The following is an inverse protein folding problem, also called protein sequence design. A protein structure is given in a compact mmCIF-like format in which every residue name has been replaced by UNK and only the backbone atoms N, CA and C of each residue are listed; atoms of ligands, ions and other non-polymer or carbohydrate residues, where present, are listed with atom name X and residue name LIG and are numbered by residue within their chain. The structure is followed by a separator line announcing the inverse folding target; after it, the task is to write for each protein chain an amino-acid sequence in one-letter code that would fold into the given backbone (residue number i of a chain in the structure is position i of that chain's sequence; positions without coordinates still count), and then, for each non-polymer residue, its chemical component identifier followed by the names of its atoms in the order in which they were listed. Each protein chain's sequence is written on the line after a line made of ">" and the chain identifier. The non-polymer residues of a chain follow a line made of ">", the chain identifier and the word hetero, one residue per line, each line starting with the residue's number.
data_IF_614041443293
#
_entry.id   IF_614041443293
#
_cell.length_a   1.000
_cell.length_b   1.000
_cell.length_c   1.000
_cell.angle_alpha   90.00
_cell.angle_beta   90.00
_cell.angle_gamma   90.00
#
_symmetry.space_group_name_H-M   'P 1'
#
loop_
_entity.id
_entity.type
_entity.pdbx_description
1 polymer ?
#
# COMPACT_ATOMS: atom_id res chain seq x y z
N UNK A 1 39.60 -28.15 66.20
CA UNK A 1 40.79 -27.91 65.03
C UNK A 1 40.59 -28.40 63.97
N UNK A 2 39.88 -27.61 62.70
CA UNK A 2 39.19 -27.93 61.29
C UNK A 2 40.69 -29.43 60.85
N UNK A 3 39.88 -30.16 60.60
CA UNK A 3 40.53 -31.03 59.53
C UNK A 3 41.06 -30.49 58.20
N UNK A 4 42.27 -30.19 58.21
CA UNK A 4 42.74 -29.45 56.69
C UNK A 4 42.03 -30.12 55.07
N UNK A 5 41.67 -31.15 55.35
CA UNK A 5 40.99 -32.27 54.61
C UNK A 5 39.58 -31.83 54.23
N UNK A 6 39.03 -31.44 55.10
CA UNK A 6 37.95 -30.91 54.65
C UNK A 6 37.95 -29.95 53.78
N UNK A 7 38.77 -28.45 54.21
CA UNK A 7 38.69 -27.62 53.56
C UNK A 7 39.11 -27.33 52.19
N UNK A 8 39.91 -28.26 51.66
CA UNK A 8 40.61 -28.74 50.11
C UNK A 8 39.30 -29.32 49.96
N UNK A 9 38.28 -30.14 49.98
CA UNK A 9 37.21 -30.77 49.72
C UNK A 9 36.39 -29.74 49.46
N UNK A 10 35.74 -28.85 50.47
CA UNK A 10 34.91 -27.63 50.02
C UNK A 10 35.50 -27.08 48.95
N UNK A 11 36.73 -26.46 48.64
CA UNK A 11 37.24 -25.82 47.76
C UNK A 11 36.86 -26.20 46.55
N UNK A 12 37.35 -27.75 46.16
CA UNK A 12 37.44 -28.39 45.32
C UNK A 12 35.95 -28.46 44.71
N UNK A 13 34.45 -28.54 45.45
CA UNK A 13 33.36 -28.57 44.97
C UNK A 13 32.67 -27.32 44.47
N UNK A 14 33.00 -25.92 45.13
CA UNK A 14 32.83 -25.15 45.24
C UNK A 14 33.63 -24.27 43.21
N UNK A 15 34.44 -24.80 42.89
CA UNK A 15 35.66 -24.36 42.01
C UNK A 15 34.64 -25.50 40.92
N UNK A 16 34.40 -26.80 41.33
CA UNK A 16 33.85 -27.71 39.93
C UNK A 16 32.47 -27.37 40.33
N UNK A 17 31.53 -26.77 41.35
CA UNK A 17 30.16 -26.31 40.72
C UNK A 17 30.14 -25.46 40.05
N UNK A 18 31.19 -24.03 40.60
CA UNK A 18 31.12 -22.77 39.41
C UNK A 18 31.42 -22.89 37.96
N UNK A 19 32.15 -23.90 37.81
CA UNK A 19 32.53 -24.28 36.36
C UNK A 19 31.81 -24.57 35.73
N UNK A 20 30.70 -26.08 36.18
CA UNK A 20 29.59 -26.72 35.55
C UNK A 20 28.57 -25.66 35.27
N UNK A 21 28.00 -24.78 36.60
CA UNK A 21 27.16 -23.51 36.18
C UNK A 21 27.07 -22.90 35.26
N UNK A 22 28.52 -22.31 34.97
CA UNK A 22 29.18 -21.23 33.66
C UNK A 22 28.91 -22.27 32.72
N UNK A 23 29.52 -23.41 32.56
CA UNK A 23 29.24 -24.27 31.42
C UNK A 23 27.94 -24.03 30.67
N UNK A 24 26.71 -24.48 31.62
CA UNK A 24 25.69 -24.26 31.64
C UNK A 24 25.20 -22.86 30.95
N UNK A 25 25.66 -22.11 31.68
CA UNK A 25 25.54 -20.54 31.09
C UNK A 25 25.74 -20.25 29.75
N UNK A 26 26.93 -21.24 29.80
CA UNK A 26 27.49 -20.95 28.31
C UNK A 26 26.73 -21.49 27.35
N UNK A 27 26.17 -22.59 27.57
CA UNK A 27 25.27 -23.48 26.58
C UNK A 27 24.26 -22.88 26.43
N UNK A 28 23.41 -22.39 27.27
CA UNK A 28 22.18 -21.53 27.15
C UNK A 28 22.26 -20.36 26.31
N UNK A 29 23.74 -19.44 26.82
CA UNK A 29 23.54 -18.28 26.04
C UNK A 29 23.82 -18.19 24.32
N UNK A 30 24.87 -19.50 24.24
CA UNK A 30 25.06 -20.14 22.45
C UNK A 30 23.45 -20.56 22.13
N UNK A 31 23.02 -21.39 22.40
CA UNK A 31 21.56 -21.98 22.28
C UNK A 31 20.72 -20.30 21.91
N UNK A 32 20.72 -19.39 22.37
CA UNK A 32 19.62 -18.68 22.52
C UNK A 32 20.28 -17.52 21.43
N UNK A 33 21.80 -17.36 21.27
CA UNK A 33 22.27 -16.88 20.41
C UNK A 33 21.59 -17.16 19.03
N UNK A 34 21.81 -18.80 18.32
CA UNK A 34 21.68 -19.82 17.66
C UNK A 34 20.25 -19.19 17.09
N UNK A 35 19.40 -19.17 18.14
CA UNK A 35 17.78 -18.91 18.10
C UNK A 35 17.46 -17.84 17.41
N UNK A 36 18.72 -16.78 17.86
CA UNK A 36 18.55 -15.64 17.71
C UNK A 36 18.83 -14.92 15.71
N UNK A 37 19.70 -15.65 15.73
CA UNK A 37 20.32 -15.56 14.62
C UNK A 37 19.70 -16.02 13.65
N UNK A 38 18.95 -17.08 13.98
CA UNK A 38 17.54 -18.23 12.90
C UNK A 38 16.75 -16.83 12.19
N UNK A 39 16.03 -16.53 13.55
CA UNK A 39 15.18 -15.68 13.60
C UNK A 39 15.42 -14.09 12.56
N UNK A 40 16.83 -13.87 12.95
CA UNK A 40 17.21 -12.76 12.18
C UNK A 40 17.13 -12.96 10.81
N UNK A 41 17.46 -13.99 10.48
CA UNK A 41 17.64 -14.83 9.05
C UNK A 41 16.53 -14.98 8.03
N UNK A 42 15.33 -15.56 9.26
CA UNK A 42 14.10 -15.42 8.54
C UNK A 42 13.37 -14.23 8.35
N UNK A 43 13.52 -13.05 9.42
CA UNK A 43 12.97 -11.96 9.01
C UNK A 43 13.25 -10.95 8.00
N UNK A 44 14.96 -11.35 7.80
CA UNK A 44 15.61 -10.64 6.43
C UNK A 44 15.42 -11.33 4.96
N UNK A 45 14.39 -12.30 5.24
CA UNK A 45 14.15 -13.25 4.25
C UNK A 45 12.67 -12.76 3.74
N UNK A 46 11.62 -12.79 4.95
CA UNK A 46 10.17 -12.22 4.67
C UNK A 46 10.01 -10.59 4.60
N UNK A 47 11.28 -9.98 4.76
CA UNK A 47 11.51 -8.79 4.84
C UNK A 47 11.59 -8.62 3.22
N UNK A 48 12.94 -9.15 2.94
CA UNK A 48 12.59 -9.52 1.01
C UNK A 48 11.78 -9.54 0.05
N UNK A 49 11.19 -10.44 0.53
CA UNK A 49 9.59 -11.06 -0.22
C UNK A 49 8.66 -9.81 -0.24
N UNK A 50 8.27 -9.38 0.97
CA UNK A 50 7.28 -8.67 1.24
C UNK A 50 7.78 -7.19 0.66
N UNK A 51 8.88 -6.72 0.40
CA UNK A 51 9.53 -5.40 -0.25
C UNK A 51 9.54 -5.42 -1.71
N UNK A 52 9.19 -7.12 -1.98
CA UNK A 52 9.52 -7.78 -3.95
C UNK A 52 7.78 -7.56 -3.86
N UNK A 53 7.23 -8.04 -3.12
CA UNK A 53 5.52 -7.85 -3.25
C UNK A 53 4.96 -6.33 -3.21
N UNK A 54 5.38 -5.49 -2.47
CA UNK A 54 5.14 -4.56 -2.51
C UNK A 54 5.40 -3.54 -3.65
N UNK A 55 6.84 -3.75 -3.88
CA UNK A 55 6.97 -3.42 -5.62
C UNK A 55 6.59 -4.17 -6.36
N UNK A 56 6.20 -5.02 -7.14
CA UNK A 56 5.31 -5.98 -7.64
C UNK A 56 3.66 -5.24 -7.50
N UNK A 57 3.04 -4.80 -6.58
CA UNK A 57 1.91 -4.73 -5.87
C UNK A 57 2.04 -2.61 -6.28
N UNK A 58 2.80 -2.28 -6.07
CA UNK A 58 2.96 -0.49 -6.65
C UNK A 58 3.10 -0.65 -8.24
N UNK A 59 3.90 -1.10 -8.71
CA UNK A 59 3.90 -1.66 -10.11
C UNK A 59 2.50 -2.05 -11.00
N UNK A 60 1.92 -2.84 -10.19
CA UNK A 60 0.73 -3.46 -10.43
C UNK A 60 -1.04 -2.33 -10.20
N UNK A 61 -0.14 -1.58 -9.51
CA UNK A 61 -1.61 -0.50 -9.03
C UNK A 61 -0.91 0.91 -10.05
N UNK A 62 0.69 1.01 -10.22
CA UNK A 62 0.60 2.44 -11.64
C UNK A 62 0.12 1.80 -13.06
N UNK A 63 -0.08 0.49 -12.99
CA UNK A 63 -0.27 -0.02 -14.47
C UNK A 63 -1.83 -0.50 -14.41
N UNK A 64 -2.64 -0.81 -13.31
CA UNK A 64 -4.16 -1.13 -13.26
C UNK A 64 -5.03 -0.04 -12.14
N UNK A 65 -4.81 1.36 -12.08
CA UNK A 65 -5.16 2.15 -11.93
C UNK A 65 -5.53 3.10 -12.85
N UNK A 66 -6.78 3.09 -13.48
CA UNK A 66 -6.86 4.52 -14.15
C UNK A 66 -7.57 5.93 -12.99
N UNK A 67 -6.23 7.04 -12.90
CA UNK A 67 -6.63 7.52 -11.28
C UNK A 67 -7.50 8.62 -11.37
N UNK A 68 -9.06 7.77 -10.55
CA UNK A 68 -10.01 8.67 -10.64
C UNK A 68 -10.55 9.69 -11.52
N UNK A 69 -10.34 9.04 -12.69
CA UNK A 69 -10.28 9.60 -14.03
C UNK A 69 -11.52 10.26 -14.62
N UNK A 70 -12.98 9.56 -14.09
CA UNK A 70 -13.88 10.43 -14.42
C UNK A 70 -14.45 11.22 -12.87
N UNK A 71 -14.86 12.37 -13.32
CA UNK A 71 -15.15 13.22 -11.97
C UNK A 71 -16.67 13.46 -12.58
N UNK A 72 -18.19 12.71 -11.54
CA UNK A 72 -19.23 12.75 -11.83
C UNK A 72 -19.60 14.14 -11.34
N UNK A 73 -20.12 14.80 -12.31
CA UNK A 73 -20.49 16.35 -12.12
C UNK A 73 -21.89 16.46 -13.18
N UNK A 74 -22.80 17.19 -12.75
CA UNK A 74 -24.23 17.01 -13.14
C UNK A 74 -24.81 16.02 -13.94
N UNK A 75 -25.03 15.04 -13.10
CA UNK A 75 -25.34 14.08 -13.54
C UNK A 75 -24.14 13.15 -15.13
N UNK A 76 -23.06 13.78 -15.82
CA UNK A 76 -22.46 13.04 -16.67
C UNK A 76 -21.04 13.03 -16.16
N UNK A 77 -19.82 12.27 -16.90
CA UNK A 77 -18.60 11.99 -16.12
C UNK A 77 -17.86 12.54 -16.94
N UNK A 78 -16.70 13.52 -16.21
CA UNK A 78 -15.27 14.33 -17.05
C UNK A 78 -14.04 13.60 -16.86
N UNK A 79 -13.54 13.55 -18.25
CA UNK A 79 -12.16 12.43 -17.93
C UNK A 79 -11.03 13.78 -17.48
N UNK A 80 -10.26 13.01 -16.34
CA UNK A 80 -8.80 13.78 -15.97
C UNK A 80 -8.11 13.22 -16.32
N UNK A 81 -6.77 13.99 -17.51
CA UNK A 81 -5.85 13.45 -17.35
C UNK A 81 -4.45 13.95 -16.45
N UNK A 82 -3.72 12.92 -16.77
CA UNK A 82 -2.90 12.75 -15.58
C UNK A 82 -1.97 14.24 -14.98
N UNK A 83 -1.87 15.46 -16.01
CA UNK A 83 -1.73 16.57 -16.12
C UNK A 83 -2.85 17.02 -14.67
N UNK A 84 -3.73 16.67 -14.59
CA UNK A 84 -4.83 17.52 -13.82
C UNK A 84 -6.20 18.18 -14.31
N UNK A 85 -5.89 18.36 -15.96
CA UNK A 85 -6.60 19.26 -16.83
C UNK A 85 -7.87 17.85 -17.10
N UNK A 86 -8.70 18.92 -17.38
CA UNK A 86 -10.43 17.82 -17.90
C UNK A 86 -10.11 17.88 -19.22
N UNK A 87 -10.36 17.03 -19.54
CA UNK A 87 -10.66 16.83 -21.01
C UNK A 87 -12.11 17.59 -21.84
N UNK A 88 -12.04 17.78 -22.49
CA UNK A 88 -13.49 18.19 -23.70
C UNK A 88 -14.20 17.38 -24.64
N UNK A 89 -14.65 16.43 -23.44
CA UNK A 89 -15.20 15.54 -23.38
C UNK A 89 -16.32 14.63 -22.51
N UNK A 90 -17.56 14.97 -23.11
CA UNK A 90 -18.53 14.19 -21.78
C UNK A 90 -18.73 12.63 -21.93
N UNK A 91 -18.91 12.09 -20.78
CA UNK A 91 -19.24 10.74 -20.75
C UNK A 91 -20.29 10.47 -20.22
N UNK A 92 -20.95 9.45 -20.41
CA UNK A 92 -22.46 9.11 -19.80
C UNK A 92 -21.63 8.66 -18.67
N UNK A 93 -22.41 8.61 -17.55
CA UNK A 93 -22.56 8.19 -16.27
C UNK A 93 -22.74 6.63 -16.13
N UNK A 94 -23.57 6.01 -16.83
CA UNK A 94 -24.35 4.59 -17.08
C UNK A 94 -23.35 3.87 -17.53
N UNK A 95 -23.22 4.21 -18.63
CA UNK A 95 -22.27 2.74 -19.53
C UNK A 95 -20.64 3.40 -19.92
N UNK A 96 -20.43 4.50 -19.41
CA UNK A 96 -19.11 5.43 -19.33
C UNK A 96 -18.53 5.80 -20.94
N UNK A 97 -19.52 5.39 -21.61
CA UNK A 97 -19.33 5.48 -23.37
C UNK A 97 -19.11 7.84 -23.95
N UNK A 98 -18.62 7.92 -24.33
CA UNK A 98 -18.62 9.24 -25.02
C UNK A 98 -20.50 9.73 -25.47
N UNK A 99 -20.57 10.97 -24.93
CA UNK A 99 -21.82 11.41 -25.55
C UNK A 99 -21.48 12.61 -26.45
N UNK A 100 -22.44 12.82 -27.17
CA UNK A 100 -22.64 13.43 -28.57
C UNK A 100 -23.47 14.63 -28.96
N UNK A 101 -22.82 15.74 -29.06
CA UNK A 101 -24.27 16.69 -29.46
C UNK A 101 -24.25 17.13 -30.84
N UNK A 102 -25.80 16.18 -31.97
CA UNK A 102 -25.65 16.26 -32.90
C UNK A 102 -25.97 18.08 -33.84
N UNK A 103 -25.84 18.94 -32.84
CA UNK A 103 -25.69 20.31 -33.64
C UNK A 103 -25.35 21.62 -32.77
N UNK A 104 -24.74 21.10 -31.87
CA UNK A 104 -24.04 22.51 -30.75
C UNK A 104 -25.23 23.03 -30.14
N UNK A 105 -26.61 23.05 -30.36
CA UNK A 105 -27.63 23.70 -29.63
C UNK A 105 -28.67 22.36 -28.78
N UNK A 106 -27.92 21.31 -29.33
CA UNK A 106 -28.37 20.18 -28.55
C UNK A 106 -27.79 19.61 -27.14
N UNK A 107 -28.60 18.93 -26.74
CA UNK A 107 -27.86 18.58 -25.19
C UNK A 107 -27.18 17.38 -25.24
N UNK A 108 -26.04 17.54 -24.51
CA UNK A 108 -25.46 15.75 -25.24
C UNK A 108 -26.03 14.76 -25.03
N UNK A 109 -26.13 13.90 -25.65
CA UNK A 109 -27.11 12.68 -25.30
C UNK A 109 -26.08 11.33 -25.51
N UNK A 110 -26.41 10.02 -25.08
CA UNK A 110 -25.30 8.85 -24.79
C UNK A 110 -26.03 8.11 -26.10
N UNK A 111 -25.23 7.77 -27.21
CA UNK A 111 -26.08 6.42 -28.64
C UNK A 111 -25.80 5.07 -27.91
N UNK A 112 -25.21 5.11 -26.48
CA UNK A 112 -25.83 3.26 -25.89
C UNK A 112 -26.75 3.37 -24.92
N UNK A 113 -26.98 4.33 -24.07
CA UNK A 113 -28.01 4.52 -22.88
C UNK A 113 -28.92 5.52 -23.01
N UNK A 114 -28.89 6.02 -24.45
CA UNK A 114 -30.45 7.01 -24.39
C UNK A 114 -30.37 7.84 -23.52
N UNK A 115 -29.16 8.10 -22.74
CA UNK A 115 -29.10 9.48 -21.52
C UNK A 115 -29.12 10.89 -21.81
N UNK A 116 -29.78 11.76 -21.55
CA UNK A 116 -29.20 13.24 -21.99
C UNK A 116 -28.58 13.94 -20.92
N UNK A 117 -27.94 14.66 -20.96
CA UNK A 117 -27.62 15.60 -20.18
C UNK A 117 -28.34 16.37 -19.90
N UNK A 118 -28.53 17.76 -19.37
CA UNK A 118 -29.31 18.98 -18.36
C UNK A 118 -28.53 20.33 -19.61
N UNK A 119 -27.47 20.22 -20.06
CA UNK A 119 -26.35 21.51 -20.71
C UNK A 119 -26.41 21.10 -21.79
N UNK A 120 -26.25 21.83 -22.43
CA UNK A 120 -25.41 21.98 -24.15
C UNK A 120 -24.25 22.32 -24.46
N UNK A 121 -23.28 22.31 -25.44
CA UNK A 121 -22.53 22.80 -25.96
C UNK A 121 -21.41 23.61 -25.01
N UNK A 122 -22.61 24.93 -25.36
CA UNK A 122 -22.49 26.37 -25.00
C UNK A 122 -22.31 26.39 -23.74
N UNK A 123 -22.43 25.92 -22.49
CA UNK A 123 -22.32 25.87 -20.85
C UNK A 123 -21.16 24.60 -20.73
N UNK A 124 -21.28 23.80 -21.51
CA UNK A 124 -19.49 22.91 -21.33
C UNK A 124 -18.51 23.67 -20.84
N UNK A 125 -17.76 24.91 -20.63
CA UNK A 125 -16.84 25.62 -20.28
C UNK A 125 -17.03 26.00 -19.09
N UNK A 126 -17.76 26.45 -18.68
CA UNK A 126 -18.56 26.84 -17.56
C UNK A 126 -18.61 26.03 -16.22
N UNK A 127 -19.24 24.84 -16.81
CA UNK A 127 -19.45 23.53 -16.35
C UNK A 127 -18.06 22.64 -15.90
N UNK A 128 -17.42 22.40 -17.03
CA UNK A 128 -15.54 21.82 -16.60
C UNK A 128 -15.23 22.80 -15.46
N UNK A 129 -15.41 24.59 -15.29
CA UNK A 129 -14.20 24.70 -14.30
C UNK A 129 -14.78 24.87 -13.38
N UNK A 130 -16.10 24.42 -13.51
CA UNK A 130 -17.07 24.10 -11.88
C UNK A 130 -16.43 22.80 -11.66
N UNK A 131 -16.67 21.85 -12.30
CA UNK A 131 -16.01 20.41 -12.03
C UNK A 131 -14.54 20.46 -11.72
N UNK A 132 -13.69 21.41 -11.64
CA UNK A 132 -12.13 21.51 -11.88
C UNK A 132 -11.88 21.44 -10.42
N UNK A 133 -12.72 22.69 -9.62
CA UNK A 133 -12.79 23.11 -8.68
C UNK A 133 -13.71 22.34 -6.92
N UNK A 134 -14.52 21.43 -7.66
CA UNK A 134 -14.93 20.63 -6.30
C UNK A 134 -14.33 18.85 -6.88
N UNK A 135 -13.43 18.66 -7.52
CA UNK A 135 -12.68 17.70 -7.36
C UNK A 135 -11.56 18.04 -5.94
N UNK A 136 -11.39 17.00 -5.46
CA UNK A 136 -10.71 17.08 -4.14
C UNK A 136 -8.89 16.83 -4.51
N UNK A 137 -8.35 17.80 -4.05
CA UNK A 137 -6.68 18.10 -4.39
C UNK A 137 -6.04 16.61 -4.30
#
# INVERSE_FOLDING_TARGET
>A
MAIPILDDLERLIVEHGSATVRGDHIALLREQREGLEKKVADLQSENGSLKEEIRDLREKLKTAAPPNEFIKYRGVLFRRLPTGVIEDAVYCWKCRGPMVSMKRHMPYQCTACNITADFTVSWLPEIMKEAAMLAPK
#
